data_IF_849975945807
#
_entry.id   IF_849975945807
#
_cell.length_a   1.000
_cell.length_b   1.000
_cell.length_c   1.000
_cell.angle_alpha   90.00
_cell.angle_beta   90.00
_cell.angle_gamma   90.00
#
_symmetry.space_group_name_H-M   'P 1'
#
loop_
_entity.id
_entity.type
_entity.pdbx_description
1 polymer ?
#
# COMPACT_ATOMS: atom_id res chain seq x y z
N UNK A 1 -1.19 -11.90 -9.88
CA UNK A 1 -1.86 -12.64 -9.19
C UNK A 1 -2.74 -12.19 -8.45
N UNK A 2 -3.95 -11.94 -8.35
CA UNK A 2 -5.13 -11.81 -7.86
C UNK A 2 -4.79 -12.30 -6.35
N UNK A 3 -4.95 -11.45 -4.93
CA UNK A 3 -5.37 -11.59 -3.70
C UNK A 3 -6.20 -13.30 -3.64
N UNK A 4 -5.87 -14.23 -3.27
CA UNK A 4 -7.01 -15.49 -3.00
C UNK A 4 -7.21 -15.79 -1.65
N UNK A 5 -7.79 -15.85 -0.88
CA UNK A 5 -8.02 -17.02 -0.22
C UNK A 5 -8.27 -18.27 -0.24
N UNK A 6 -7.19 -18.74 0.98
CA UNK A 6 -6.89 -20.13 1.37
C UNK A 6 -8.09 -21.02 1.69
N UNK A 7 -8.21 -22.34 0.96
CA UNK A 7 -9.23 -23.20 1.55
C UNK A 7 -9.78 -23.25 2.88
N UNK A 8 -10.34 -23.15 3.73
CA UNK A 8 -10.61 -23.51 4.96
C UNK A 8 -10.56 -22.01 5.61
N UNK A 9 -10.45 -20.89 5.53
CA UNK A 9 -9.50 -19.48 6.18
C UNK A 9 -11.13 -18.66 5.96
N UNK A 10 -11.62 -18.45 7.07
CA UNK A 10 -12.76 -17.60 7.01
C UNK A 10 -12.12 -16.20 7.32
N UNK A 11 -11.78 -15.38 6.98
CA UNK A 11 -11.25 -14.14 7.03
C UNK A 11 -12.37 -12.75 6.20
N UNK A 12 -11.90 -11.65 7.83
CA UNK A 12 -12.78 -10.47 7.26
C UNK A 12 -11.48 -9.42 6.56
N UNK A 13 -11.60 -8.70 5.62
CA UNK A 13 -10.71 -8.28 4.87
C UNK A 13 -10.47 -6.64 5.26
N UNK A 14 -10.04 -6.34 6.01
CA UNK A 14 -9.97 -4.94 7.16
C UNK A 14 -9.06 -4.05 6.16
N UNK A 15 -8.67 -4.51 5.36
CA UNK A 15 -7.55 -3.63 4.49
C UNK A 15 -7.59 -4.07 3.23
N UNK A 16 -7.10 -3.33 1.93
CA UNK A 16 -6.77 -3.66 0.58
C UNK A 16 -5.32 -2.97 0.15
N UNK A 17 -4.58 -3.99 0.58
CA UNK A 17 -3.19 -3.61 0.35
C UNK A 17 -2.38 -3.64 -0.94
N UNK A 18 -1.72 -2.63 -1.39
CA UNK A 18 -0.76 -2.96 -2.71
C UNK A 18 0.35 -2.67 -2.72
N UNK A 19 1.42 -3.32 -4.10
CA UNK A 19 2.69 -2.29 -3.97
C UNK A 19 2.74 -1.79 -5.18
N UNK A 20 3.08 -1.06 -5.69
CA UNK A 20 3.73 -0.24 -6.48
C UNK A 20 5.31 -1.06 -7.02
N UNK A 21 5.05 -1.12 -8.51
CA UNK A 21 5.79 -1.96 -9.41
C UNK A 21 6.92 -0.74 -8.53
N UNK A 22 8.78 -1.34 -8.32
CA UNK A 22 9.69 -0.32 -8.59
C UNK A 22 10.07 0.16 -9.76
N UNK A 23 9.89 -0.51 -11.01
CA UNK A 23 9.94 -0.09 -12.38
C UNK A 23 9.04 0.99 -12.88
N UNK A 24 8.03 0.94 -12.59
CA UNK A 24 6.89 1.88 -12.85
C UNK A 24 6.88 3.33 -12.90
N UNK A 25 8.05 4.09 -12.46
CA UNK A 25 8.43 5.39 -12.47
C UNK A 25 7.39 6.28 -11.48
N UNK A 26 6.62 5.40 -10.78
CA UNK A 26 5.39 5.81 -10.04
C UNK A 26 6.39 5.98 -8.84
N UNK A 27 6.61 7.31 -8.16
CA UNK A 27 6.75 7.20 -6.90
C UNK A 27 5.26 7.10 -5.78
N UNK A 28 6.10 6.44 -4.58
CA UNK A 28 4.70 6.05 -3.58
C UNK A 28 3.72 7.33 -3.08
N UNK A 29 5.13 8.06 -2.64
CA UNK A 29 4.57 9.78 -2.07
C UNK A 29 4.03 10.69 -3.00
N UNK A 30 3.74 10.49 -4.75
CA UNK A 30 2.67 11.45 -5.46
C UNK A 30 1.59 10.82 -5.98
N UNK A 31 1.76 9.61 -6.03
CA UNK A 31 0.35 8.79 -6.22
C UNK A 31 -0.98 9.19 -4.91
N UNK A 32 -0.01 8.67 -3.44
CA UNK A 32 -0.21 8.96 -2.37
C UNK A 32 -1.15 10.64 -1.86
N UNK A 33 -0.27 11.54 -2.44
CA UNK A 33 -0.85 13.22 -2.27
C UNK A 33 -1.80 13.34 -3.60
N UNK A 34 -1.79 12.92 -4.47
CA UNK A 34 -2.85 12.74 -6.00
C UNK A 34 -3.94 12.14 -5.06
N UNK A 35 -4.42 11.30 -4.57
CA UNK A 35 -5.36 10.45 -4.05
C UNK A 35 -5.93 11.06 -2.61
N UNK A 36 -5.26 11.71 -1.75
CA UNK A 36 -5.23 12.72 -0.57
C UNK A 36 -5.92 14.00 -1.23
N UNK A 37 -5.68 14.95 -2.32
CA UNK A 37 -5.97 15.71 -2.82
C UNK A 37 -7.60 15.35 -3.35
N UNK A 38 -7.78 13.94 -3.70
CA UNK A 38 -9.11 13.97 -4.58
C UNK A 38 -10.20 13.20 -3.27
N UNK A 39 -10.09 13.43 -1.81
CA UNK A 39 -10.72 12.71 -0.63
C UNK A 39 -10.49 11.58 -0.81
N UNK A 40 -9.62 10.98 -1.18
CA UNK A 40 -9.17 9.24 -1.15
C UNK A 40 -8.53 9.04 0.30
N UNK A 41 -8.17 8.77 1.30
CA UNK A 41 -7.02 8.70 2.36
C UNK A 41 -6.49 7.45 2.25
N UNK A 42 -5.32 7.04 1.39
CA UNK A 42 -4.82 6.19 1.38
C UNK A 42 -3.39 6.40 2.82
N UNK A 43 -3.59 4.77 3.24
CA UNK A 43 -2.27 4.53 4.04
C UNK A 43 -1.45 4.11 3.88
N UNK A 44 -0.08 3.98 4.58
CA UNK A 44 1.47 2.77 4.44
C UNK A 44 0.54 1.55 4.96
N UNK A 45 1.18 0.47 5.00
CA UNK A 45 1.42 -0.62 5.21
C UNK A 45 1.77 -0.51 6.41
N UNK A 46 0.96 -0.14 7.67
CA UNK A 46 1.48 -0.11 9.21
C UNK A 46 3.04 0.65 8.69
N UNK A 47 3.67 -0.02 9.64
CA UNK A 47 5.22 0.65 9.84
C UNK A 47 6.30 0.39 9.21
N UNK A 48 5.77 -0.64 7.58
CA UNK A 48 6.44 -0.99 6.78
C UNK A 48 7.76 -2.32 7.52
N UNK A 49 8.65 -1.79 7.53
CA UNK A 49 9.97 -2.24 8.22
C UNK A 49 10.10 -1.79 9.60
N UNK A 50 9.83 -2.49 11.05
CA UNK A 50 10.04 -2.04 12.18
C UNK A 50 11.57 -1.82 12.24
N UNK A 51 12.06 -2.77 11.69
CA UNK A 51 13.57 -2.68 12.54
C UNK A 51 14.41 -1.25 11.38
N UNK A 52 13.57 -0.74 10.33
CA UNK A 52 14.16 0.87 10.09
C UNK A 52 13.50 1.56 10.97
N UNK A 53 12.63 1.96 11.85
CA UNK A 53 11.73 2.65 12.77
C UNK A 53 13.02 2.89 13.46
N UNK A 54 12.78 4.80 13.98
CA UNK A 54 13.94 5.71 14.99
C UNK A 54 13.85 5.15 16.15
N UNK A 55 12.56 4.17 16.39
CA UNK A 55 12.42 3.93 17.76
C UNK A 55 13.24 2.54 18.20
N UNK A 56 13.76 2.20 17.47
CA UNK A 56 14.32 0.77 17.62
C UNK A 56 15.72 0.81 16.81
N UNK A 57 15.96 2.04 16.62
CA UNK A 57 17.96 2.24 16.11
C UNK A 57 18.41 1.89 16.96
N UNK A 58 18.55 1.63 18.26
CA UNK A 58 19.58 1.73 19.44
C UNK A 58 18.79 0.57 20.31
N UNK A 59 17.92 -0.02 19.84
CA UNK A 59 17.44 -1.76 20.49
C UNK A 59 18.28 -2.47 19.82
N UNK A 60 18.58 -3.37 21.02
CA UNK A 60 19.28 -4.79 19.99
C UNK A 60 18.41 -5.50 19.45
N UNK A 61 18.10 -6.16 18.63
CA UNK A 61 17.33 -6.73 18.20
C UNK A 61 17.85 -7.72 16.91
N UNK A 62 17.46 -8.93 16.56
CA UNK A 62 17.67 -10.02 15.88
C UNK A 62 17.48 -9.49 14.54
N UNK A 63 18.11 -9.70 12.88
CA UNK A 63 17.92 -9.65 12.09
C UNK A 63 18.98 -10.85 10.96
N UNK A 64 18.40 -11.15 10.50
CA UNK A 64 18.91 -12.03 9.17
C UNK A 64 20.25 -11.53 8.53
N UNK A 65 20.97 -12.17 8.18
CA UNK A 65 22.41 -11.95 7.71
C UNK A 65 21.91 -11.16 6.17
N UNK A 66 21.03 -11.63 5.61
CA UNK A 66 20.49 -10.93 4.40
C UNK A 66 19.66 -10.13 4.43
N UNK A 67 19.04 -9.72 5.75
CA UNK A 67 17.97 -8.41 5.86
C UNK A 67 16.78 -9.12 6.00
N UNK A 68 15.65 -7.77 5.34
CA UNK A 68 14.13 -8.12 5.59
C UNK A 68 13.99 -7.18 4.13
N UNK A 69 14.27 -7.84 2.91
CA UNK A 69 13.76 -7.41 1.70
C UNK A 69 12.67 -7.10 1.12
N UNK A 70 11.79 -8.13 2.09
CA UNK A 70 9.94 -7.79 1.56
C UNK A 70 9.43 -6.92 2.18
N UNK A 71 9.97 -6.71 3.93
CA UNK A 71 9.54 -5.77 4.83
C UNK A 71 10.47 -4.25 3.67
N UNK A 72 11.36 -4.26 3.59
CA UNK A 72 11.73 -2.59 2.99
C UNK A 72 10.67 -2.50 1.69
N UNK A 73 10.60 -3.66 0.47
CA UNK A 73 9.76 -3.77 -0.31
C UNK A 73 8.17 -2.99 0.05
N UNK A 74 7.78 -3.44 1.30
CA UNK A 74 6.33 -3.05 2.00
C UNK A 74 6.44 -1.51 2.27
N UNK A 75 7.45 -1.18 2.85
CA UNK A 75 7.92 -0.10 3.34
C UNK A 75 8.28 1.04 2.12
N UNK A 76 8.68 0.75 1.73
CA UNK A 76 8.92 1.86 0.16
C UNK A 76 7.97 1.76 -0.97
N UNK A 77 7.20 1.03 -1.14
CA UNK A 77 6.01 0.78 -1.94
C UNK A 77 4.66 0.81 -1.68
N UNK A 78 4.70 0.38 -0.46
CA UNK A 78 3.42 -0.45 -0.05
C UNK A 78 2.09 0.84 0.24
N UNK A 79 1.11 1.16 -0.20
CA UNK A 79 -0.29 1.60 0.39
C UNK A 79 -1.20 0.58 0.26
N UNK A 80 -2.33 0.79 1.32
CA UNK A 80 -3.57 0.57 1.33
C UNK A 80 -4.09 1.52 1.34
N UNK A 81 -5.52 1.21 0.17
CA UNK A 81 -6.64 1.81 -0.34
C UNK A 81 -7.74 1.74 0.96
N UNK A 82 -8.78 2.85 1.17
CA UNK A 82 -9.72 2.46 2.11
C UNK A 82 -10.56 1.02 1.34
N UNK A 83 -10.66 0.48 3.00
CA UNK A 83 -11.85 -0.55 2.69
C UNK A 83 -12.72 -0.94 4.08
N UNK A 84 -13.59 -0.31 3.85
CA UNK A 84 -14.63 -0.48 5.61
C UNK A 84 -16.03 -0.41 5.14
N UNK A 85 -16.84 -1.22 6.19
CA UNK A 85 -18.29 -1.76 5.91
C UNK A 85 -18.98 -0.67 5.75
N UNK A 86 -18.84 0.84 5.77
CA UNK A 86 -20.07 2.09 5.02
C UNK A 86 -19.44 2.33 3.79
N UNK A 87 -18.48 1.54 2.73
CA UNK A 87 -18.50 1.76 1.20
C UNK A 87 -18.91 0.61 0.38
N UNK A 88 -19.46 1.74 -0.61
CA UNK A 88 -20.22 0.87 -1.39
C UNK A 88 -19.75 0.61 -2.56
N UNK A 89 -20.29 0.22 -3.88
CA UNK A 89 -19.65 0.01 -4.92
C UNK A 89 -19.47 1.48 -5.95
N UNK A 90 -20.05 2.15 -5.57
CA UNK A 90 -19.56 3.31 -6.09
C UNK A 90 -18.53 4.36 -5.63
N UNK A 91 -18.07 4.26 -4.11
CA UNK A 91 -16.62 4.23 -3.58
C UNK A 91 -15.48 3.71 -3.97
N UNK A 92 -15.89 2.34 -4.24
CA UNK A 92 -14.55 1.89 -5.06
C UNK A 92 -14.53 2.21 -6.47
N UNK A 93 -15.67 2.09 -7.64
CA UNK A 93 -15.13 2.76 -8.60
C UNK A 93 -14.83 4.03 -8.57
N UNK A 94 -14.72 5.10 -8.05
CA UNK A 94 -14.42 6.49 -7.38
C UNK A 94 -12.82 6.32 -7.07
N UNK A 95 -12.51 5.72 -6.59
CA UNK A 95 -10.94 4.93 -5.90
C UNK A 95 -10.38 4.79 -7.40
N UNK A 96 -10.96 4.17 -7.82
CA UNK A 96 -10.63 3.43 -9.24
C UNK A 96 -10.28 4.44 -10.80
N UNK A 97 -11.53 5.75 -10.35
CA UNK A 97 -11.19 6.68 -11.46
C UNK A 97 -10.29 7.32 -11.03
N UNK A 98 -10.19 7.59 -9.71
CA UNK A 98 -8.63 8.56 -9.19
C UNK A 98 -7.58 8.00 -9.28
N UNK A 99 -7.45 6.45 -9.25
CA UNK A 99 -6.31 5.86 -10.14
C UNK A 99 -5.92 6.00 -11.33
N UNK A 100 -7.14 5.73 -12.27
CA UNK A 100 -6.97 6.04 -13.87
C UNK A 100 -6.58 7.33 -14.19
N UNK A 101 -6.88 8.64 -13.29
CA UNK A 101 -6.93 9.99 -13.80
C UNK A 101 -5.26 10.17 -13.08
N UNK A 102 -4.70 9.70 -12.01
CA UNK A 102 -2.96 9.66 -12.00
C UNK A 102 -2.24 8.86 -12.91
N UNK A 103 -2.60 7.81 -13.78
CA UNK A 103 -1.82 6.97 -14.43
C UNK A 103 -2.33 8.74 -16.05
N UNK A 104 -3.15 8.51 -16.25
CA UNK A 104 -3.27 9.37 -17.09
C UNK A 104 -2.34 11.25 -16.95
N UNK A 105 -2.56 11.87 -15.95
CA UNK A 105 -1.67 12.69 -15.52
C UNK A 105 -0.24 12.50 -15.55
N UNK A 106 0.22 11.13 -15.40
CA UNK A 106 1.43 10.59 -15.49
C UNK A 106 1.74 10.24 -16.82
N UNK A 107 0.72 10.26 -17.91
CA UNK A 107 1.26 9.88 -19.52
C UNK A 107 1.49 8.51 -19.16
N UNK A 108 0.51 7.82 -18.41
CA UNK A 108 0.85 6.50 -18.55
C UNK A 108 -0.18 5.57 -18.95
N UNK A 109 -1.37 6.44 -19.82
CA UNK A 109 -2.33 5.61 -20.19
C UNK A 109 -2.60 5.75 -21.46
#
# INVERSE_FOLDING_TARGET
TPPRVTEGVATAWHMFPFLIEEDSGIRRAELQQWMEAHGVDTRMVWTGNAARQPAFRDRPHLSPEGGLPNADRVMEQGLVLPNNHAMDDGDSEYIGECLEGFLAAKGMS
#
